data_IF_001585197287
#
_entry.id   IF_001585197287
#
_cell.length_a   1.000
_cell.length_b   1.000
_cell.length_c   1.000
_cell.angle_alpha   90.00
_cell.angle_beta   90.00
_cell.angle_gamma   90.00
#
_symmetry.space_group_name_H-M   'P 1'
#
loop_
_entity.id
_entity.type
_entity.pdbx_description
1 polymer ?
#
# COMPACT_ATOMS: atom_id res chain seq x y z
N UNK A 1 0.48 -1.15 13.83
CA UNK A 1 1.07 -1.90 13.61
C UNK A 1 1.00 -3.58 13.62
N UNK A 2 0.79 -4.28 12.27
CA UNK A 2 0.34 -5.35 11.53
C UNK A 2 0.63 -6.45 13.23
N UNK A 3 -0.73 -7.25 13.83
CA UNK A 3 0.11 -8.31 14.59
C UNK A 3 1.01 -9.41 14.10
N UNK A 4 0.78 -9.19 13.02
CA UNK A 4 2.04 -10.16 12.27
C UNK A 4 3.29 -9.71 12.82
N UNK A 5 3.64 -8.25 12.79
CA UNK A 5 5.27 -7.46 12.63
C UNK A 5 5.28 -7.86 13.49
N UNK A 6 4.39 -7.54 14.95
CA UNK A 6 4.52 -8.09 16.39
C UNK A 6 5.10 -9.41 16.55
N UNK A 7 4.38 -10.60 15.73
CA UNK A 7 4.87 -11.88 16.23
C UNK A 7 5.91 -12.09 15.34
N UNK A 8 6.59 -11.73 14.07
CA UNK A 8 8.09 -11.97 13.75
C UNK A 8 8.63 -11.18 14.38
N UNK A 9 8.61 -10.22 15.14
CA UNK A 9 9.68 -9.26 15.87
C UNK A 9 9.73 -10.22 16.89
N UNK A 10 9.17 -10.98 17.89
CA UNK A 10 9.10 -11.59 18.82
C UNK A 10 10.30 -13.04 18.65
N UNK A 11 9.58 -13.72 17.26
CA UNK A 11 10.16 -14.56 17.26
C UNK A 11 11.50 -14.32 16.51
N UNK A 12 12.13 -13.59 15.99
CA UNK A 12 13.25 -13.07 15.48
C UNK A 12 14.62 -13.04 17.00
N UNK A 13 13.62 -12.38 18.11
CA UNK A 13 14.31 -11.64 19.18
C UNK A 13 14.77 -13.12 19.71
N UNK A 14 13.77 -13.98 20.18
CA UNK A 14 13.67 -15.36 20.85
C UNK A 14 15.03 -16.35 19.67
N UNK A 15 15.37 -16.04 18.90
CA UNK A 15 16.11 -16.86 17.60
C UNK A 15 16.89 -16.02 18.10
N UNK A 16 18.06 -14.60 18.19
CA UNK A 16 18.77 -13.99 18.52
C UNK A 16 19.39 -14.23 20.03
N UNK A 17 18.61 -14.78 20.52
CA UNK A 17 19.15 -15.27 21.93
C UNK A 17 19.60 -16.64 22.33
N UNK A 18 19.24 -17.56 21.02
CA UNK A 18 19.40 -19.01 21.06
C UNK A 18 20.84 -18.94 20.43
N UNK A 19 21.08 -18.23 19.07
CA UNK A 19 22.06 -17.92 18.55
C UNK A 19 23.45 -17.08 19.73
N UNK A 20 22.54 -16.15 20.51
CA UNK A 20 23.90 -15.97 21.48
C UNK A 20 24.10 -17.41 22.30
N UNK A 21 23.69 -17.91 22.63
CA UNK A 21 24.01 -19.29 23.98
C UNK A 21 24.81 -20.20 23.18
N UNK A 22 24.91 -20.27 21.91
CA UNK A 22 25.59 -21.44 21.09
C UNK A 22 24.71 -22.65 20.67
N UNK A 23 22.94 -22.33 20.73
CA UNK A 23 22.15 -23.86 20.98
C UNK A 23 21.70 -23.13 19.21
N UNK A 24 22.25 -22.62 18.52
CA UNK A 24 21.47 -22.40 17.50
C UNK A 24 22.14 -23.50 16.22
N UNK A 25 21.72 -24.27 15.32
CA UNK A 25 22.61 -24.82 14.65
C UNK A 25 23.21 -24.00 13.45
N UNK A 26 24.70 -24.23 13.11
CA UNK A 26 24.83 -23.28 12.11
C UNK A 26 23.96 -22.91 10.29
N UNK A 27 23.61 -24.03 9.91
CA UNK A 27 22.69 -24.02 9.34
C UNK A 27 21.59 -23.06 9.37
N UNK A 28 20.54 -23.06 10.70
CA UNK A 28 19.37 -22.17 10.85
C UNK A 28 20.30 -21.07 11.16
N UNK A 29 21.06 -20.63 11.15
CA UNK A 29 21.82 -19.10 11.54
C UNK A 29 21.81 -18.49 10.25
N UNK A 30 22.14 -19.23 8.76
CA UNK A 30 22.27 -18.87 7.96
C UNK A 30 20.71 -18.46 7.39
N UNK A 31 20.04 -19.27 7.35
CA UNK A 31 18.38 -19.12 7.23
C UNK A 31 17.75 -17.85 7.67
N UNK A 32 18.10 -17.79 9.22
CA UNK A 32 17.82 -16.86 10.15
C UNK A 32 18.31 -15.26 9.74
N UNK A 33 19.54 -15.58 9.41
CA UNK A 33 19.84 -13.93 8.95
C UNK A 33 19.38 -13.41 7.40
N UNK A 34 18.82 -14.34 6.70
CA UNK A 34 18.39 -14.55 5.32
C UNK A 34 16.90 -13.90 5.83
N UNK A 35 15.92 -14.56 6.71
CA UNK A 35 14.49 -13.88 7.32
C UNK A 35 14.91 -12.79 7.47
N UNK A 36 15.84 -12.51 8.64
CA UNK A 36 16.28 -11.04 9.20
C UNK A 36 15.84 -10.53 8.11
N UNK A 37 16.99 -10.31 7.19
CA UNK A 37 17.05 -9.49 6.28
C UNK A 37 15.85 -8.98 5.13
N UNK A 38 15.07 -10.17 4.90
CA UNK A 38 13.69 -10.01 4.50
C UNK A 38 13.01 -9.29 5.26
N UNK A 39 12.63 -9.71 6.46
CA UNK A 39 12.05 -8.78 7.76
C UNK A 39 12.24 -7.33 7.61
N UNK A 40 13.37 -6.74 7.52
CA UNK A 40 14.33 -5.61 7.09
C UNK A 40 13.97 -4.89 5.48
N UNK A 41 13.89 -5.78 5.01
CA UNK A 41 12.98 -4.97 3.57
C UNK A 41 11.33 -4.89 3.56
N UNK A 42 10.83 -5.70 4.61
CA UNK A 42 9.01 -6.00 4.76
C UNK A 42 9.04 -4.52 5.46
N UNK A 43 10.20 -4.38 6.25
CA UNK A 43 9.57 -3.07 7.55
C UNK A 43 10.21 -1.65 6.30
N UNK A 44 10.75 -1.82 5.42
CA UNK A 44 11.24 -0.75 4.69
C UNK A 44 10.01 -0.39 3.76
N UNK A 45 9.19 -1.43 3.41
CA UNK A 45 7.90 -1.52 2.50
C UNK A 45 6.86 -1.01 3.76
N UNK A 46 6.68 0.24 4.29
CA UNK A 46 6.10 0.99 4.91
C UNK A 46 4.38 0.87 4.09
N UNK A 47 3.39 0.13 4.33
CA UNK A 47 1.87 0.64 3.46
C UNK A 47 1.52 1.93 4.82
N UNK A 48 3.00 2.66 5.71
CA UNK A 48 2.64 4.06 5.97
C UNK A 48 2.39 4.36 5.19
N UNK A 49 1.22 5.42 4.62
CA UNK A 49 0.91 6.34 3.70
C UNK A 49 0.65 6.21 2.43
N UNK A 50 -0.78 5.14 2.60
CA UNK A 50 -1.49 4.79 1.69
C UNK A 50 -2.66 5.29 1.22
N UNK A 51 -3.27 6.00 0.35
CA UNK A 51 -4.53 6.21 -0.46
C UNK A 51 -5.11 4.99 -0.65
N UNK A 52 -6.34 4.47 -0.37
CA UNK A 52 -6.42 3.30 -1.47
C UNK A 52 -8.05 3.08 -1.76
N UNK A 53 -8.64 2.39 -2.53
CA UNK A 53 -9.95 2.02 -3.30
C UNK A 53 -10.28 0.71 -2.50
N UNK A 54 -11.31 0.54 -2.22
CA UNK A 54 -11.75 -0.92 -1.97
C UNK A 54 -11.72 -1.62 -3.30
N UNK A 55 -12.10 -2.69 -3.29
CA UNK A 55 -12.09 -3.65 -5.09
C UNK A 55 -13.83 -2.55 -5.71
N UNK A 56 -13.27 -2.44 -6.20
CA UNK A 56 -14.73 -1.54 -6.61
C UNK A 56 -15.20 -2.14 -8.27
N UNK A 57 -16.45 -2.23 -8.72
CA UNK A 57 -16.96 -2.89 -9.82
C UNK A 57 -16.45 -2.68 -11.00
N UNK A 58 -15.71 -1.51 -10.97
CA UNK A 58 -14.96 -0.53 -12.92
C UNK A 58 -13.50 0.40 -12.05
N UNK A 59 -13.00 0.43 -12.94
CA UNK A 59 -12.09 1.33 -12.91
C UNK A 59 -12.39 2.99 -12.26
N UNK A 60 -13.50 3.55 -12.94
CA UNK A 60 -14.21 4.64 -12.50
C UNK A 60 -14.44 4.50 -11.23
N UNK A 61 -15.21 3.58 -10.77
CA UNK A 61 -15.54 3.16 -9.27
C UNK A 61 -14.64 3.34 -8.54
N UNK A 62 -13.18 2.72 -8.27
CA UNK A 62 -11.86 2.76 -7.88
C UNK A 62 -11.48 4.05 -7.80
N UNK A 63 -11.29 5.06 -9.14
CA UNK A 63 -11.26 6.47 -8.96
C UNK A 63 -11.77 7.28 -7.92
N UNK A 64 -13.33 7.09 -8.11
CA UNK A 64 -14.17 7.82 -6.79
C UNK A 64 -13.50 7.46 -5.54
N UNK A 65 -13.87 6.40 -5.28
CA UNK A 65 -13.61 5.87 -4.06
C UNK A 65 -12.23 6.08 -3.80
N UNK A 66 -11.11 6.58 -4.66
CA UNK A 66 -9.95 7.10 -4.07
C UNK A 66 -9.94 8.39 -3.39
N UNK A 67 -10.67 9.17 -4.56
CA UNK A 67 -10.68 10.80 -4.39
C UNK A 67 -11.60 10.92 -2.83
N UNK A 68 -12.46 10.08 -2.62
CA UNK A 68 -13.22 10.25 -1.41
C UNK A 68 -12.17 9.91 -0.36
N UNK A 69 -11.15 8.99 -0.13
CA UNK A 69 -10.09 8.84 0.44
C UNK A 69 -9.41 9.54 0.58
N UNK A 70 -8.49 10.54 -0.42
CA UNK A 70 -7.47 11.24 -0.68
C UNK A 70 -7.94 12.90 0.58
N UNK A 71 -9.43 13.48 0.22
CA UNK A 71 -10.20 14.52 0.92
C UNK A 71 -10.29 14.53 2.23
N UNK A 72 -10.47 12.71 2.59
CA UNK A 72 -10.36 12.22 3.87
C UNK A 72 -9.07 12.27 4.77
N UNK A 73 -8.34 11.83 4.08
CA UNK A 73 -7.01 12.10 4.59
C UNK A 73 -6.13 13.70 4.28
N UNK A 74 -6.59 14.13 3.40
CA UNK A 74 -6.21 15.85 3.82
C UNK A 74 -6.84 16.46 5.08
N UNK A 75 -7.57 16.35 4.67
CA UNK A 75 -8.30 16.77 6.70
C UNK A 75 -8.15 16.28 8.11
N UNK A 76 -7.57 15.36 7.65
CA UNK A 76 -7.39 14.41 8.75
C UNK A 76 -5.88 15.01 9.51
N UNK A 77 -5.21 15.24 8.20
CA UNK A 77 -3.59 15.79 8.59
C UNK A 77 -2.97 16.84 8.28
N UNK A 78 -4.40 17.82 8.58
CA UNK A 78 -4.26 19.23 8.09
C UNK A 78 -3.54 19.80 7.39
N UNK A 79 -3.27 19.36 5.94
CA UNK A 79 -2.18 19.57 4.70
C UNK A 79 -2.31 20.61 4.49
N UNK A 80 -1.63 21.55 3.35
CA UNK A 80 -2.19 22.22 2.64
C UNK A 80 -2.97 22.05 1.41
N UNK A 81 -4.52 22.42 1.95
CA UNK A 81 -5.27 22.08 0.48
C UNK A 81 -4.98 22.31 -0.95
N UNK A 82 -4.54 23.29 -1.12
CA UNK A 82 -4.18 23.91 -2.15
C UNK A 82 -3.05 23.04 -3.14
N UNK A 83 -1.82 23.03 -2.79
CA UNK A 83 -0.94 21.98 -2.96
C UNK A 83 -1.10 20.78 -3.19
N UNK A 84 -1.35 20.26 -2.09
CA UNK A 84 -2.14 18.55 -2.01
C UNK A 84 -3.24 18.61 -3.01
N UNK A 85 -3.90 19.18 -3.92
CA UNK A 85 -5.14 19.40 -4.70
C UNK A 85 -4.90 19.59 -5.71
N UNK A 86 -3.54 20.08 -6.05
CA UNK A 86 -3.18 20.01 -7.50
C UNK A 86 -2.42 19.18 -7.73
N UNK A 87 -1.59 18.06 -6.44
CA UNK A 87 -0.76 17.20 -6.57
C UNK A 87 -1.98 15.73 -7.13
N UNK A 88 -2.79 16.00 -6.46
CA UNK A 88 -4.03 14.96 -6.70
C UNK A 88 -4.69 15.29 -8.02
N UNK A 89 -4.88 16.30 -8.54
CA UNK A 89 -5.58 16.45 -10.33
C UNK A 89 -4.31 16.09 -11.21
N UNK A 90 -2.61 16.36 -10.37
CA UNK A 90 -1.86 15.60 -11.70
C UNK A 90 -1.64 14.03 -11.61
N UNK A 91 -1.79 13.56 -10.71
CA UNK A 91 -1.86 11.95 -9.99
C UNK A 91 -3.43 11.32 -10.93
N UNK A 92 -4.24 11.88 -10.69
CA UNK A 92 -5.79 11.20 -10.93
C UNK A 92 -5.97 11.48 -12.57
N UNK A 93 -5.21 12.60 -12.83
CA UNK A 93 -5.44 12.74 -14.51
C UNK A 93 -4.73 11.62 -15.29
N UNK A 94 -3.25 11.27 -14.63
CA UNK A 94 -2.52 9.79 -15.41
C UNK A 94 -3.08 8.77 -14.88
N UNK A 95 -4.06 8.61 -14.35
CA UNK A 95 -4.88 7.54 -13.29
C UNK A 95 -5.39 7.23 -14.82
N UNK A 96 -6.54 8.29 -14.61
CA UNK A 96 -7.30 8.09 -15.80
C UNK A 96 -7.50 7.77 -17.23
N UNK A 97 -5.97 8.61 -17.29
CA UNK A 97 -5.41 8.13 -18.86
C UNK A 97 -4.92 6.81 -19.05
N UNK A 98 -4.24 6.06 -17.81
CA UNK A 98 -3.58 4.81 -17.74
C UNK A 98 -4.77 4.14 -17.89
N UNK A 99 -5.76 3.75 -17.20
CA UNK A 99 -6.88 3.06 -17.08
C UNK A 99 -7.64 3.01 -17.98
N UNK A 100 -7.90 4.20 -19.24
CA UNK A 100 -8.62 4.02 -20.48
C UNK A 100 -7.87 3.06 -21.26
N UNK A 101 -6.04 3.78 -21.24
CA UNK A 101 -5.34 3.04 -22.63
C UNK A 101 -5.51 1.86 -21.85
N UNK A 102 -5.62 1.16 -20.89
CA UNK A 102 -5.40 -0.50 -20.62
C UNK A 102 -6.76 -1.01 -20.30
N UNK A 103 -7.59 -0.01 -20.88
CA UNK A 103 -9.33 -0.81 -21.17
C UNK A 103 -9.88 -0.78 -19.57
N UNK A 104 -9.36 -0.75 -18.26
CA UNK A 104 -9.63 -1.03 -17.15
C UNK A 104 -11.01 -0.25 -16.86
N UNK A 105 -10.98 0.97 -17.00
CA UNK A 105 -12.05 1.66 -16.82
C UNK A 105 -13.86 0.92 -16.15
N UNK A 106 -14.48 -0.14 -17.04
CA UNK A 106 -15.20 -1.04 -16.98
C UNK A 106 -15.36 -2.41 -16.06
N UNK A 107 -13.89 -2.46 -15.80
CA UNK A 107 -13.15 -3.56 -15.22
C UNK A 107 -13.26 -3.46 -13.88
N UNK A 108 -13.80 -4.72 -12.62
CA UNK A 108 -13.07 -4.61 -11.61
C UNK A 108 -11.91 -4.04 -10.96
N UNK A 109 -11.61 -3.77 -10.09
CA UNK A 109 -10.47 -2.80 -10.14
C UNK A 109 -9.95 -2.43 -8.58
N UNK A 110 -8.59 -2.44 -7.94
CA UNK A 110 -8.29 -1.40 -6.56
C UNK A 110 -7.28 -0.54 -7.31
N UNK A 111 -6.66 0.26 -6.83
CA UNK A 111 -5.87 1.42 -6.52
C UNK A 111 -5.36 1.45 -5.31
N UNK A 112 -4.17 1.36 -5.43
CA UNK A 112 -3.52 1.63 -4.06
C UNK A 112 -2.58 3.10 -4.50
N UNK A 113 -2.84 4.28 -3.57
CA UNK A 113 -1.42 5.01 -4.08
C UNK A 113 -0.58 5.04 -2.90
N UNK A 114 0.86 5.41 -3.25
CA UNK A 114 2.00 5.63 -2.00
C UNK A 114 2.27 6.93 -1.89
N UNK A 115 2.43 7.64 -1.03
CA UNK A 115 2.51 9.27 -0.75
C UNK A 115 3.91 9.65 0.29
N UNK A 116 4.16 10.72 0.61
CA UNK A 116 4.85 11.28 1.23
C UNK A 116 4.22 12.69 1.71
N UNK A 117 4.71 12.66 3.09
CA UNK A 117 4.25 14.26 3.45
C UNK A 117 5.44 15.36 3.65
N UNK A 118 5.44 15.88 2.58
CA UNK A 118 6.66 16.84 2.28
C UNK A 118 6.12 18.11 2.91
N UNK A 119 7.21 18.96 3.56
CA UNK A 119 7.43 20.21 4.14
C UNK A 119 8.57 21.01 3.25
N UNK A 120 7.37 21.87 2.13
CA UNK A 120 8.32 22.79 1.77
C UNK A 120 7.79 24.41 1.85
N UNK A 121 8.84 25.50 2.43
CA UNK A 121 8.52 26.62 3.11
C UNK A 121 7.28 26.51 4.07
N UNK A 122 7.82 25.37 5.11
CA UNK A 122 6.53 25.33 6.06
C UNK A 122 5.23 25.26 5.50
N UNK A 123 4.96 24.98 4.48
CA UNK A 123 3.68 23.92 3.86
C UNK A 123 3.92 22.78 3.87
N UNK A 124 2.98 21.48 4.86
CA UNK A 124 2.89 20.38 4.12
C UNK A 124 2.16 20.02 3.56
N UNK A 125 2.41 19.25 2.23
CA UNK A 125 1.67 18.70 1.46
C UNK A 125 1.62 16.95 0.37
N UNK A 126 1.39 16.69 0.58
CA UNK A 126 1.10 15.02 0.03
C UNK A 126 1.52 15.26 -1.09
N UNK A 127 2.76 14.23 -1.69
CA UNK A 127 3.43 13.80 -2.91
C UNK A 127 3.41 12.76 -3.05
N UNK A 128 2.62 12.12 -3.89
CA UNK A 128 2.35 11.00 -4.60
C UNK A 128 3.59 9.94 -5.47
N UNK A 129 3.93 8.52 -4.88
CA UNK A 129 4.89 8.36 -5.24
C UNK A 129 4.69 7.47 -6.61
N UNK A 130 4.18 6.47 -6.20
CA UNK A 130 3.79 5.22 -6.65
C UNK A 130 2.14 4.44 -6.60
N UNK A 131 1.89 4.04 -7.95
CA UNK A 131 0.35 3.50 -7.79
C UNK A 131 0.92 2.25 -8.51
N UNK A 132 -0.11 1.08 -7.44
CA UNK A 132 -0.69 -0.01 -7.68
C UNK A 132 -2.07 -0.17 -7.90
N UNK A 133 -2.15 -1.04 -9.32
CA UNK A 133 -3.64 -0.73 -9.86
C UNK A 133 -3.43 -2.54 -10.03
N UNK A 134 -4.62 -3.08 -9.29
CA UNK A 134 -5.25 -4.39 -9.49
C UNK A 134 -6.27 -4.41 -10.30
N UNK A 135 -6.41 -5.19 -11.42
CA UNK A 135 -7.71 -5.42 -12.05
C UNK A 135 -7.79 -7.04 -11.76
N UNK A 136 -9.02 -7.37 -12.07
CA UNK A 136 -10.08 -8.47 -11.38
C UNK A 136 -10.91 -8.87 -12.59
N UNK A 137 -10.59 -9.89 -13.16
CA UNK A 137 -11.69 -10.90 -14.49
C UNK A 137 -12.34 -11.95 -14.06
N UNK A 138 -13.47 -12.19 -14.58
CA UNK A 138 -14.21 -12.80 -13.56
C UNK A 138 -13.58 -14.51 -13.92
N UNK A 139 -13.33 -14.89 -12.74
CA UNK A 139 -12.97 -16.33 -12.45
C UNK A 139 -14.11 -17.62 -12.78
N UNK A 140 -15.19 -17.19 -12.20
CA UNK A 140 -16.29 -18.47 -12.90
C UNK A 140 -17.75 -17.69 -12.35
N UNK A 141 -18.76 -18.52 -12.67
CA UNK A 141 -19.80 -18.35 -11.62
C UNK A 141 -20.28 -19.99 -11.20
N UNK A 142 -21.96 -20.07 -10.51
CA UNK A 142 -22.26 -20.84 -10.20
C UNK A 142 -23.72 -20.07 -10.28
N UNK A 143 -24.50 -21.07 -11.05
CA UNK A 143 -25.84 -20.53 -11.16
C UNK A 143 -26.82 -21.69 -10.33
N UNK A 144 -27.63 -21.34 -9.30
CA UNK A 144 -28.72 -22.03 -7.98
C UNK A 144 -29.87 -21.43 -8.39
N UNK A 145 -30.64 -22.29 -9.29
CA UNK A 145 -32.31 -21.90 -9.04
C UNK A 145 -32.51 -22.16 -7.88
N UNK A 146 -33.34 -21.42 -7.57
CA UNK A 146 -34.30 -21.31 -6.37
C UNK A 146 -35.54 -21.56 -6.57
#
# INVERSE_FOLDING_TARGET
MSEIIRMLRDAIGKLEELRRRGELPEEKGKELEKLAGMLEELKKIRLENTIQSRIATSGRGAMFQLRKAFYAQLSAEKLDKKKSSSEWKRVATKLVEFLNEKGLSDIPTKIILEYDVIEEEGVKYLKFKTARIYYFELAGYYTLEL
#
